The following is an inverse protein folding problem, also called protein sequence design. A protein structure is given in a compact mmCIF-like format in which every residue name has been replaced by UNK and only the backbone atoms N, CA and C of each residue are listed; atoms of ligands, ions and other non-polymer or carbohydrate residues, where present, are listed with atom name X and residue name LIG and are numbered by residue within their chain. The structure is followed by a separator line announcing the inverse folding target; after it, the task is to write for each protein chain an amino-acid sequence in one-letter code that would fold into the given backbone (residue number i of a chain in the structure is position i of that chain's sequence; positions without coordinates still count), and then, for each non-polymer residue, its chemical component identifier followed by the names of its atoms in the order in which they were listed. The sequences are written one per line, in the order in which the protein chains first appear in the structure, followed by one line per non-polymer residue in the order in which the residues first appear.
data_IF_133567940506
#
_entry.id   IF_133567940506
#
_cell.length_a   1.000
_cell.length_b   1.000
_cell.length_c   1.000
_cell.angle_alpha   90.00
_cell.angle_beta   90.00
_cell.angle_gamma   90.00
#
_symmetry.space_group_name_H-M   'P 1'
#
loop_
_entity.id
_entity.type
_entity.pdbx_description
1 polymer ?
#
# COMPACT_ATOMS: atom_id res chain seq x y z
N UNK A 1 -11.68 -6.74 1.49
CA UNK A 1 -10.94 -5.77 1.92
C UNK A 1 -9.44 -6.21 1.42
N UNK A 2 -8.98 -7.22 2.19
CA UNK A 2 -7.54 -7.82 1.58
C UNK A 2 -7.40 -7.24 0.20
N UNK A 3 -8.26 -7.81 -0.77
CA UNK A 3 -7.70 -8.20 -2.38
C UNK A 3 -7.84 -6.59 -3.03
N UNK A 4 -8.52 -5.40 -2.18
CA UNK A 4 -8.09 -4.32 -2.72
C UNK A 4 -6.86 -3.93 -2.30
N UNK A 5 -6.45 -3.76 -1.26
CA UNK A 5 -4.89 -3.31 -0.61
C UNK A 5 -4.25 -4.36 -1.27
N UNK A 6 -4.46 -5.70 -1.92
CA UNK A 6 -3.23 -6.07 -2.83
C UNK A 6 -2.79 -5.63 -3.84
N UNK A 7 -4.17 -5.55 -4.82
CA UNK A 7 -3.88 -4.47 -5.53
C UNK A 7 -3.14 -3.63 -5.50
N UNK A 8 -3.13 -2.89 -4.34
CA UNK A 8 -2.24 -1.17 -4.44
C UNK A 8 -1.06 -1.82 -4.40
N UNK A 9 -1.04 -2.89 -3.76
CA UNK A 9 0.60 -3.44 -3.85
C UNK A 9 1.29 -3.99 -5.42
N UNK A 10 0.32 -4.38 -6.21
CA UNK A 10 0.75 -4.86 -7.27
C UNK A 10 1.11 -3.16 -8.52
N UNK A 11 1.09 -2.03 -8.02
CA UNK A 11 1.51 -0.81 -8.72
C UNK A 11 2.90 -1.01 -9.22
N UNK A 12 3.11 -0.54 -10.01
CA UNK A 12 4.65 -0.72 -10.58
C UNK A 12 5.17 0.64 -9.72
N UNK A 13 6.28 -0.03 -8.80
CA UNK A 13 7.40 0.86 -8.10
C UNK A 13 8.54 0.96 -9.42
N UNK A 14 9.36 1.91 -9.53
CA UNK A 14 10.51 2.43 -9.99
C UNK A 14 11.24 0.94 -9.89
N UNK A 15 11.75 0.20 -10.64
CA UNK A 15 12.83 -0.38 -10.42
C UNK A 15 14.48 -0.64 -9.40
N UNK A 16 14.97 0.77 -8.85
CA UNK A 16 15.53 1.43 -8.06
C UNK A 16 14.95 1.50 -6.99
N UNK A 17 13.90 1.13 -6.77
CA UNK A 17 12.85 1.47 -4.86
C UNK A 17 12.32 0.15 -4.89
N UNK A 18 12.16 -0.09 -3.69
CA UNK A 18 11.44 -1.12 -2.56
C UNK A 18 10.14 -0.80 -1.57
N UNK A 19 9.05 -1.79 -1.92
CA UNK A 19 7.87 -0.76 -1.29
C UNK A 19 7.99 -1.78 0.56
N UNK A 20 8.12 -0.69 1.12
CA UNK A 20 8.50 -0.69 2.68
C UNK A 20 6.92 -0.72 3.16
N UNK A 21 6.12 0.07 2.81
CA UNK A 21 4.80 -0.20 3.51
C UNK A 21 3.61 0.42 2.72
N UNK A 22 2.12 -0.23 2.89
CA UNK A 22 1.09 0.02 2.13
C UNK A 22 0.06 0.40 3.33
N UNK A 23 0.01 1.74 3.30
CA UNK A 23 -0.80 2.57 4.36
C UNK A 23 -2.54 2.81 3.78
N UNK A 24 -3.63 2.29 4.07
CA UNK A 24 -4.84 2.78 3.73
C UNK A 24 -5.49 4.02 4.37
N UNK A 25 -5.60 4.45 3.00
CA UNK A 25 -6.42 6.36 3.94
C UNK A 25 -7.71 6.30 3.60
N UNK A 26 -7.96 6.33 2.34
CA UNK A 26 -9.72 6.29 2.41
C UNK A 26 -10.22 5.48 1.29
N UNK A 27 -11.74 4.90 1.30
CA UNK A 27 -12.58 4.13 0.75
C UNK A 27 -13.21 4.48 0.30
N UNK A 28 -13.84 4.18 -1.58
CA UNK A 28 -14.91 4.89 -1.81
C UNK A 28 -15.97 3.89 -2.22
N UNK A 29 -16.83 3.69 -1.97
CA UNK A 29 -18.16 3.01 -2.40
C UNK A 29 -19.11 3.09 -3.15
N UNK A 30 -19.10 2.96 -4.59
CA UNK A 30 -20.12 3.79 -5.43
C UNK A 30 -19.28 5.38 -5.89
N UNK A 31 -20.48 5.87 -5.51
CA UNK A 31 -20.25 7.23 -5.58
C UNK A 31 -19.75 7.94 -4.34
N UNK A 32 -20.25 7.32 -2.91
CA UNK A 32 -19.81 7.57 -1.36
C UNK A 32 -18.12 7.74 -1.16
N UNK A 33 -17.11 9.19 -1.41
CA UNK A 33 -16.27 8.87 -1.21
C UNK A 33 -15.93 8.99 0.81
N UNK A 34 -14.55 8.69 0.57
CA UNK A 34 -13.96 9.46 1.67
C UNK A 34 -14.54 8.68 3.27
N UNK A 35 -14.62 7.11 2.91
CA UNK A 35 -15.06 6.27 3.98
C UNK A 35 -13.90 6.11 4.62
N UNK A 36 -13.75 6.00 5.98
CA UNK A 36 -12.52 5.46 6.39
C UNK A 36 -12.66 4.45 6.74
N UNK A 37 -13.77 3.15 7.34
CA UNK A 37 -14.13 2.21 7.66
C UNK A 37 -14.79 1.21 6.64
N UNK A 38 -14.77 0.76 6.12
CA UNK A 38 -16.19 0.02 4.63
C UNK A 38 -16.58 -0.99 5.48
N UNK A 39 -16.46 -1.43 6.63
CA UNK A 39 -16.91 -2.77 7.33
C UNK A 39 -18.40 -2.25 7.76
N UNK A 40 -19.21 -3.75 6.91
CA UNK A 40 -20.54 -3.37 7.19
C UNK A 40 -21.52 -2.77 5.92
N UNK A 41 -20.33 -1.72 5.05
CA UNK A 41 -21.43 -1.23 4.17
C UNK A 41 -21.13 -2.09 2.93
N UNK A 42 -22.23 -2.37 1.78
CA UNK A 42 -22.62 -3.36 0.68
C UNK A 42 -22.62 -2.05 -0.78
N UNK A 43 -21.71 -2.01 -1.54
CA UNK A 43 -21.70 -1.68 -2.81
C UNK A 43 -21.05 -2.54 -3.85
N UNK A 44 -21.39 -1.94 -5.13
CA UNK A 44 -20.96 -2.85 -6.10
C UNK A 44 -19.31 -2.33 -6.37
N UNK A 45 -19.50 -1.18 -6.48
CA UNK A 45 -17.33 -1.08 -6.61
C UNK A 45 -16.94 -0.50 -5.46
N UNK A 46 -15.92 -1.38 -4.68
CA UNK A 46 -14.93 -0.82 -3.95
C UNK A 46 -13.77 -0.55 -4.54
N UNK A 47 -13.41 1.31 -4.33
CA UNK A 47 -11.88 1.75 -4.49
C UNK A 47 -11.54 1.97 -3.17
N UNK A 48 -9.75 1.77 -3.41
CA UNK A 48 -9.33 1.93 -2.58
C UNK A 48 -8.03 3.25 -2.46
N UNK A 49 -8.04 4.57 -1.79
CA UNK A 49 -7.03 5.46 -1.82
C UNK A 49 -5.86 4.55 -0.93
N UNK A 50 -4.78 4.36 -1.07
CA UNK A 50 -3.86 4.07 -0.17
C UNK A 50 -2.30 4.57 -0.30
N UNK A 51 -1.61 5.14 0.33
CA UNK A 51 -0.81 5.80 0.48
C UNK A 51 0.79 4.41 0.39
N UNK A 52 1.66 4.35 -0.51
CA UNK A 52 2.99 3.73 -0.76
C UNK A 52 3.90 4.47 0.04
N UNK A 53 4.63 3.50 0.35
CA UNK A 53 5.83 4.05 1.00
C UNK A 53 6.84 3.16 0.50
N UNK A 54 8.06 3.88 -0.20
CA UNK A 54 9.04 3.55 -0.92
C UNK A 54 10.16 3.87 -0.50
N UNK A 55 11.10 2.94 -0.79
CA UNK A 55 12.76 3.97 -0.35
C UNK A 55 13.63 2.95 -1.19
N UNK A 56 15.12 3.56 -1.99
CA UNK A 56 16.22 3.16 -2.38
C UNK A 56 16.28 2.00 -2.22
N UNK A 57 16.25 0.76 -3.14
CA UNK A 57 16.50 -0.60 -3.05
C UNK A 57 18.38 -0.57 -2.51
N UNK A 58 18.96 0.25 -2.85
CA UNK A 58 20.05 -0.08 -2.39
C UNK A 58 20.54 0.48 -0.73
N UNK A 59 19.36 1.55 0.12
CA UNK A 59 19.65 1.96 1.31
C UNK A 59 19.36 0.77 2.15
N UNK A 60 18.13 -0.02 1.71
CA UNK A 60 17.35 -1.30 2.08
C UNK A 60 18.92 -2.16 2.33
N UNK A 61 19.46 -2.42 0.93
CA UNK A 61 20.72 -3.91 1.75
C UNK A 61 21.45 -3.23 2.38
N UNK A 62 21.81 -1.99 1.77
CA UNK A 62 23.37 -1.52 3.09
C UNK A 62 22.43 -1.70 4.39
N UNK A 63 21.66 -1.46 5.14
CA UNK A 63 21.19 -1.44 6.20
C UNK A 63 20.86 -3.01 6.20
N UNK A 64 20.19 -3.80 5.70
CA UNK A 64 20.04 -5.22 6.25
C UNK A 64 21.61 -5.88 6.04
N UNK A 65 22.41 -5.71 5.56
CA UNK A 65 23.82 -5.88 5.54
C UNK A 65 24.65 -5.40 6.71
N UNK A 66 24.37 -3.95 7.61
CA UNK A 66 24.56 -3.85 8.53
C UNK A 66 24.19 -4.06 9.68
N UNK A 67 23.15 -4.66 10.11
CA UNK A 67 22.62 -5.20 10.85
C UNK A 67 22.99 -6.69 11.27
N UNK A 68 23.05 -7.45 9.87
CA UNK A 68 23.73 -8.89 9.84
C UNK A 68 25.17 -9.06 10.19
N UNK A 69 25.89 -7.96 10.25
CA UNK A 69 27.08 -7.99 10.75
C UNK A 69 27.04 -7.20 12.33
N UNK A 70 26.15 -7.54 13.22
CA UNK A 70 26.02 -7.50 14.40
C UNK A 70 25.82 -8.55 15.15
#
# INVERSE_FOLDING_TARGET
MDAVIESARAVAVPSDQTMLHVIPQEYTIDEQDSIKEPIGMTGVRLKSSVHLVTCASNAISNIEKCIKFL
#
